data_IF_590694958504
#
_entry.id   IF_590694958504
#
_cell.length_a   1.000
_cell.length_b   1.000
_cell.length_c   1.000
_cell.angle_alpha   90.00
_cell.angle_beta   90.00
_cell.angle_gamma   90.00
#
_symmetry.space_group_name_H-M   'P 1'
#
loop_
_entity.id
_entity.type
_entity.pdbx_description
1 polymer ?
#
# COMPACT_ATOMS: atom_id res chain seq x y z
N UNK A 1 9.72 11.03 -80.86
CA UNK A 1 10.04 9.25 -79.92
C UNK A 1 9.90 10.52 -78.47
N UNK A 2 8.64 10.90 -77.46
CA UNK A 2 8.71 11.08 -76.59
C UNK A 2 8.46 10.33 -75.44
N UNK A 3 9.25 9.93 -74.49
CA UNK A 3 9.16 9.09 -73.13
C UNK A 3 9.27 9.75 -71.66
N UNK A 4 8.57 10.18 -71.31
CA UNK A 4 8.23 10.68 -70.07
C UNK A 4 8.42 9.89 -69.03
N UNK A 5 9.42 9.90 -68.37
CA UNK A 5 9.79 8.76 -67.13
C UNK A 5 9.34 9.10 -65.90
N UNK A 6 8.05 9.14 -65.56
CA UNK A 6 7.69 9.83 -64.18
C UNK A 6 8.62 9.19 -63.10
N UNK A 7 9.36 9.62 -62.39
CA UNK A 7 9.98 9.10 -60.79
C UNK A 7 9.19 9.90 -59.45
N UNK A 8 7.91 9.45 -59.01
CA UNK A 8 7.42 9.50 -57.48
C UNK A 8 8.36 9.19 -57.21
N UNK A 9 8.46 10.02 -56.27
CA UNK A 9 9.49 9.70 -54.91
C UNK A 9 7.72 9.79 -54.02
N UNK A 10 7.29 8.33 -53.87
CA UNK A 10 6.87 8.32 -52.53
C UNK A 10 7.78 8.27 -51.10
N UNK A 11 7.78 9.67 -50.88
CA UNK A 11 7.71 9.75 -49.08
C UNK A 11 7.17 9.01 -48.25
N UNK A 12 7.87 8.27 -48.40
CA UNK A 12 6.55 7.33 -46.71
C UNK A 12 6.40 8.64 -45.53
N UNK A 13 5.65 8.55 -45.65
CA UNK A 13 5.63 9.08 -43.72
C UNK A 13 4.87 8.19 -43.56
N UNK A 14 6.33 7.61 -42.61
CA UNK A 14 5.62 6.76 -42.04
C UNK A 14 4.88 7.09 -40.71
N UNK A 15 3.74 7.55 -40.73
CA UNK A 15 2.57 7.75 -39.15
C UNK A 15 3.03 7.24 -38.22
N UNK A 16 3.93 8.19 -37.40
CA UNK A 16 4.21 6.69 -35.94
C UNK A 16 2.71 6.75 -35.41
N UNK A 17 2.08 6.09 -35.58
CA UNK A 17 0.93 5.56 -35.28
C UNK A 17 1.13 5.41 -33.14
N UNK A 18 0.77 6.78 -32.31
CA UNK A 18 0.60 6.58 -31.28
C UNK A 18 -0.63 6.18 -30.57
N UNK A 19 -0.04 4.57 -30.47
CA UNK A 19 -0.84 3.49 -29.68
C UNK A 19 -1.65 4.30 -28.22
N UNK A 20 -2.72 4.63 -27.85
CA UNK A 20 -3.24 4.96 -26.54
C UNK A 20 -2.41 4.08 -25.77
N UNK A 21 -1.93 4.34 -24.74
CA UNK A 21 -0.96 3.91 -23.39
C UNK A 21 -2.36 3.61 -22.78
N UNK A 22 -2.67 2.22 -22.14
CA UNK A 22 -3.58 1.74 -20.97
C UNK A 22 -3.44 1.86 -19.85
N UNK A 23 -1.99 2.22 -19.67
CA UNK A 23 -1.35 2.11 -18.16
C UNK A 23 -0.53 3.76 -17.64
N UNK A 24 -1.14 3.61 -16.40
CA UNK A 24 -0.96 4.95 -15.75
C UNK A 24 0.10 5.72 -15.88
N UNK A 25 0.86 6.58 -15.50
CA UNK A 25 1.92 7.21 -15.67
C UNK A 25 3.48 6.62 -14.70
N UNK A 26 2.58 6.12 -13.57
CA UNK A 26 3.57 5.13 -12.54
C UNK A 26 3.59 4.00 -13.16
N UNK A 27 2.91 3.28 -14.12
CA UNK A 27 2.99 2.07 -14.39
C UNK A 27 3.70 1.63 -15.64
N UNK A 28 3.91 2.83 -16.27
CA UNK A 28 4.98 2.74 -16.96
C UNK A 28 6.06 2.13 -17.44
N UNK A 29 7.30 1.84 -16.18
CA UNK A 29 8.40 1.21 -16.33
C UNK A 29 8.36 -0.32 -15.46
N UNK A 30 7.31 -0.55 -15.13
CA UNK A 30 6.72 -1.65 -14.44
C UNK A 30 7.01 -3.10 -14.99
N UNK A 31 7.14 -3.13 -16.19
CA UNK A 31 7.24 -4.17 -17.12
C UNK A 31 7.68 -3.98 -18.58
N UNK A 32 8.58 -4.39 -19.36
CA UNK A 32 8.90 -4.54 -20.23
C UNK A 32 7.69 -3.94 -21.37
N UNK A 33 7.08 -4.89 -21.44
CA UNK A 33 5.62 -4.77 -22.27
C UNK A 33 4.88 -3.05 -22.09
N UNK A 34 5.16 -2.72 -20.71
CA UNK A 34 4.37 -1.28 -20.47
C UNK A 34 4.91 -0.65 -20.62
N UNK A 35 6.43 -0.49 -20.62
CA UNK A 35 7.08 0.32 -21.25
C UNK A 35 7.21 0.29 -23.00
N UNK A 36 7.14 -0.88 -23.27
CA UNK A 36 6.72 -0.74 -25.07
C UNK A 36 5.69 0.07 -25.10
N UNK A 37 4.42 -0.39 -24.80
CA UNK A 37 2.94 -0.07 -24.89
C UNK A 37 2.77 1.69 -24.67
N UNK A 38 3.44 1.90 -23.80
CA UNK A 38 3.83 3.53 -23.87
C UNK A 38 4.90 4.17 -24.51
N UNK A 39 5.77 3.96 -24.82
CA UNK A 39 6.47 4.25 -25.60
C UNK A 39 7.67 5.17 -25.05
N UNK A 40 8.15 3.75 -23.79
CA UNK A 40 9.19 4.12 -22.41
C UNK A 40 10.04 3.53 -22.75
N UNK A 41 10.87 2.51 -23.56
CA UNK A 41 11.13 1.42 -23.36
C UNK A 41 12.36 1.75 -22.96
N UNK A 42 13.12 2.63 -24.06
CA UNK A 42 14.62 2.71 -23.93
C UNK A 42 14.93 4.00 -22.73
N UNK A 43 14.32 4.53 -22.18
CA UNK A 43 13.60 5.27 -20.69
C UNK A 43 13.93 4.52 -19.86
N UNK A 44 13.08 4.05 -19.65
CA UNK A 44 13.04 2.44 -18.28
C UNK A 44 14.03 1.53 -18.56
N UNK A 45 14.75 0.78 -19.42
CA UNK A 45 16.24 0.40 -19.84
C UNK A 45 17.15 1.08 -18.81
N UNK A 46 17.43 2.21 -19.87
CA UNK A 46 18.68 2.95 -19.15
C UNK A 46 18.35 3.61 -17.79
N UNK A 47 17.05 3.62 -17.22
CA UNK A 47 16.83 3.92 -15.58
C UNK A 47 16.69 2.40 -15.38
N UNK A 48 17.25 1.19 -15.68
CA UNK A 48 17.10 0.05 -14.83
C UNK A 48 15.72 -0.49 -14.41
N UNK A 49 14.74 0.05 -14.84
CA UNK A 49 13.58 0.21 -13.80
C UNK A 49 12.71 -1.28 -14.36
N UNK A 50 12.66 -1.29 -15.49
CA UNK A 50 12.13 -2.73 -16.07
C UNK A 50 12.70 -3.98 -15.62
N UNK A 51 13.79 -3.57 -14.93
CA UNK A 51 14.35 -4.85 -14.28
C UNK A 51 13.65 -5.34 -13.23
N UNK A 52 13.04 -6.63 -13.63
CA UNK A 52 12.26 -7.17 -12.66
C UNK A 52 13.10 -7.19 -10.90
N UNK A 53 12.69 -6.65 -10.15
CA UNK A 53 13.48 -6.56 -8.86
C UNK A 53 12.88 -7.45 -8.05
N UNK A 54 13.60 -8.88 -8.06
CA UNK A 54 13.01 -10.00 -7.56
C UNK A 54 13.36 -10.25 -5.87
N UNK A 55 14.33 -9.21 -5.62
CA UNK A 55 14.79 -9.18 -4.39
C UNK A 55 14.65 -8.07 -3.32
N UNK A 56 13.71 -7.07 -3.63
CA UNK A 56 13.88 -5.81 -3.08
C UNK A 56 12.41 -6.21 -2.27
N UNK A 57 12.62 -6.72 -0.88
CA UNK A 57 11.02 -6.63 0.24
C UNK A 57 10.34 -5.48 0.37
N UNK A 58 9.36 -5.00 0.20
CA UNK A 58 8.42 -3.69 0.96
C UNK A 58 9.02 -3.40 2.09
N UNK A 59 9.58 -2.50 3.02
CA UNK A 59 9.53 -2.19 4.26
C UNK A 59 7.75 -2.83 5.21
N UNK A 60 7.73 -4.11 5.93
CA UNK A 60 6.73 -3.95 6.33
C UNK A 60 6.50 -3.14 7.73
N UNK A 61 5.00 -2.89 8.00
CA UNK A 61 4.72 -2.08 8.61
C UNK A 61 3.41 -2.90 9.27
N UNK A 62 3.88 -3.36 10.75
CA UNK A 62 2.30 -3.59 11.63
C UNK A 62 2.31 -2.85 12.59
N UNK A 63 0.83 -2.45 12.29
CA UNK A 63 0.37 -1.53 13.86
C UNK A 63 -0.56 -2.58 14.35
N UNK A 64 0.11 -2.35 15.31
CA UNK A 64 -0.93 -3.11 16.99
C UNK A 64 -1.83 -2.15 17.93
N UNK A 65 -3.04 -2.04 17.87
CA UNK A 65 -4.23 -0.81 18.08
C UNK A 65 -5.30 -0.58 18.61
N UNK A 66 -5.85 -0.02 18.91
CA UNK A 66 -7.46 0.03 19.64
C UNK A 66 -8.34 1.23 18.71
N UNK A 67 -9.43 0.91 18.33
CA UNK A 67 -10.19 1.76 17.54
C UNK A 67 -10.66 3.28 18.11
N UNK A 68 -10.70 3.18 19.75
CA UNK A 68 -10.98 4.38 20.44
C UNK A 68 -9.79 4.96 20.95
N UNK A 69 -8.47 4.16 20.64
CA UNK A 69 -7.49 5.07 21.60
C UNK A 69 -6.74 5.94 20.73
N UNK A 70 -7.04 7.69 21.13
CA UNK A 70 -6.46 8.89 20.46
C UNK A 70 -5.08 8.91 19.54
N UNK A 71 -4.22 7.62 20.51
CA UNK A 71 -3.20 8.02 19.90
C UNK A 71 -2.75 7.09 18.78
N UNK A 72 -3.71 6.07 18.82
CA UNK A 72 -3.95 4.81 17.82
C UNK A 72 -4.78 5.67 16.52
N UNK A 73 -5.74 6.54 16.66
CA UNK A 73 -6.25 7.00 15.76
C UNK A 73 -5.37 8.37 15.38
N UNK A 74 -4.51 8.92 15.95
CA UNK A 74 -3.58 9.81 15.33
C UNK A 74 -2.40 9.41 14.28
N UNK A 75 -2.16 8.44 14.60
CA UNK A 75 -0.78 7.59 13.93
C UNK A 75 -1.30 7.12 12.42
N UNK A 76 -2.64 6.35 13.18
CA UNK A 76 -3.46 5.96 11.44
C UNK A 76 -3.80 6.83 10.56
N UNK A 77 -4.45 8.39 11.11
CA UNK A 77 -4.78 9.02 9.95
C UNK A 77 -4.04 10.07 9.67
N UNK A 78 -2.58 10.40 10.35
CA UNK A 78 -1.73 11.39 9.99
C UNK A 78 -0.51 10.62 9.75
N UNK A 79 0.08 9.96 10.10
CA UNK A 79 1.00 9.01 10.03
C UNK A 79 0.95 7.98 8.41
N UNK A 80 0.15 6.54 9.22
CA UNK A 80 0.33 5.62 8.20
C UNK A 80 -0.60 6.12 7.47
N UNK A 81 -1.68 6.19 7.30
CA UNK A 81 -2.44 6.72 5.65
C UNK A 81 -2.06 7.63 4.73
N UNK A 82 -1.26 9.02 5.39
CA UNK A 82 -0.86 9.59 4.31
C UNK A 82 0.59 8.79 3.69
N UNK A 83 1.35 8.15 4.68
CA UNK A 83 2.63 7.50 3.90
C UNK A 83 2.45 6.73 3.25
N UNK A 84 1.32 5.58 3.21
CA UNK A 84 0.94 4.87 2.19
C UNK A 84 0.52 4.90 1.61
N UNK A 85 -0.82 6.54 1.04
CA UNK A 85 -1.06 6.91 -0.04
C UNK A 85 0.59 7.26 -1.00
N UNK A 86 1.38 7.69 -0.47
CA UNK A 86 2.65 8.01 -1.36
C UNK A 86 3.82 6.89 -2.08
N UNK A 87 3.78 6.03 -0.50
CA UNK A 87 4.84 4.99 -0.60
C UNK A 87 4.45 3.85 -0.91
N UNK A 88 2.90 3.12 -1.06
CA UNK A 88 2.72 2.15 -1.28
C UNK A 88 2.84 0.64 -1.50
N UNK A 89 4.21 1.61 -2.77
CA UNK A 89 4.72 0.56 -3.71
C UNK A 89 6.47 -0.05 -2.92
N UNK A 90 6.69 1.01 -2.10
CA UNK A 90 7.88 0.34 -1.11
C UNK A 90 7.38 -0.54 0.09
N UNK A 91 6.34 0.16 0.62
CA UNK A 91 5.88 -0.26 2.16
C UNK A 91 4.44 -1.44 1.94
N UNK A 92 4.18 -2.02 3.22
CA UNK A 92 3.24 -3.22 3.01
C UNK A 92 2.86 -3.06 4.54
N UNK A 93 1.53 -2.75 4.46
CA UNK A 93 0.71 -2.33 5.94
C UNK A 93 -0.19 -3.61 6.55
N UNK A 94 -0.16 -3.97 7.77
CA UNK A 94 -0.82 -4.99 8.44
C UNK A 94 -1.70 -4.22 9.74
N UNK A 95 -2.78 -4.07 9.81
CA UNK A 95 -3.33 -3.69 10.78
C UNK A 95 -3.72 -4.58 11.81
N UNK A 96 -3.75 -4.66 13.11
CA UNK A 96 -3.93 -5.26 13.85
C UNK A 96 -4.97 -4.94 14.95
N UNK A 97 -5.85 -4.33 15.02
CA UNK A 97 -7.38 -4.04 15.89
C UNK A 97 -7.31 -4.88 16.96
N UNK A 98 -7.12 -4.90 18.08
CA UNK A 98 -7.54 -5.53 19.24
C UNK A 98 -6.49 -4.92 20.71
N UNK A 99 -5.20 -4.37 20.47
CA UNK A 99 -4.13 -3.74 21.63
C UNK A 99 -4.27 -4.38 23.00
N UNK A 100 -5.46 -3.22 23.72
CA UNK A 100 -5.32 -3.81 25.26
C UNK A 100 -6.23 -4.19 25.53
N UNK A 101 -7.10 -5.11 24.69
CA UNK A 101 -7.96 -5.72 24.70
C UNK A 101 -7.76 -7.20 25.58
N UNK A 102 -9.00 -7.64 26.28
CA UNK A 102 -8.94 -9.01 26.84
C UNK A 102 -9.96 -10.39 26.30
N UNK A 103 -9.18 -11.58 26.54
CA UNK A 103 -10.12 -12.65 25.97
C UNK A 103 -10.17 -13.58 26.57
N UNK A 104 -11.34 -14.40 26.87
CA UNK A 104 -11.80 -14.82 27.86
C UNK A 104 -13.04 -16.41 26.82
N UNK A 105 -12.85 -17.47 26.86
CA UNK A 105 -13.44 -18.31 26.15
C UNK A 105 -14.88 -19.00 27.10
N UNK A 106 -16.00 -18.76 26.74
CA UNK A 106 -17.03 -18.96 26.98
C UNK A 106 -17.69 -20.70 26.82
N UNK A 107 -16.82 -21.54 26.11
CA UNK A 107 -16.84 -22.76 25.64
C UNK A 107 -17.75 -23.01 24.58
N UNK A 108 -18.53 -21.59 23.92
CA UNK A 108 -18.98 -21.68 22.44
C UNK A 108 -17.73 -20.52 21.74
N UNK A 109 -17.97 -19.10 22.07
CA UNK A 109 -17.60 -17.95 21.72
C UNK A 109 -16.80 -17.26 22.43
N UNK A 110 -15.56 -16.50 21.87
CA UNK A 110 -14.84 -15.49 22.37
C UNK A 110 -15.41 -14.53 23.44
N UNK A 111 -15.07 -14.00 24.27
CA UNK A 111 -15.96 -12.77 24.97
C UNK A 111 -15.05 -11.65 25.08
N UNK A 112 -14.65 -10.37 24.70
CA UNK A 112 -13.95 -9.28 24.74
C UNK A 112 -14.45 -8.43 25.73
N UNK A 113 -13.21 -8.41 25.90
CA UNK A 113 -13.67 -6.85 27.23
C UNK A 113 -12.20 -5.74 26.50
N UNK A 114 -12.87 -4.05 26.02
CA UNK A 114 -11.70 -3.66 26.19
C UNK A 114 -12.46 -2.09 26.96
N UNK A 115 -10.54 -1.52 27.36
CA UNK A 115 -10.87 -0.44 27.53
C UNK A 115 -11.57 0.65 27.75
N UNK A 116 -11.79 1.12 26.46
CA UNK A 116 -12.97 1.82 26.14
C UNK A 116 -14.65 1.83 25.83
N UNK A 117 -14.83 0.52 26.38
CA UNK A 117 -15.98 0.01 26.51
C UNK A 117 -16.34 -0.83 25.36
N UNK A 118 -17.63 -1.15 24.77
CA UNK A 118 -18.69 -2.27 23.56
C UNK A 118 -17.99 -1.19 22.47
N UNK A 119 -18.27 -0.37 22.59
CA UNK A 119 -18.13 0.68 21.02
C UNK A 119 -16.38 0.19 20.98
N UNK A 120 -15.64 0.55 21.65
CA UNK A 120 -14.02 -0.29 20.93
C UNK A 120 -13.82 -1.72 20.69
N UNK A 121 -14.24 -2.13 21.47
CA UNK A 121 -14.33 -3.68 20.99
C UNK A 121 -15.23 -4.26 19.19
N UNK A 122 -16.54 -3.44 19.71
CA UNK A 122 -17.36 -3.46 18.36
C UNK A 122 -16.23 -3.01 16.95
N UNK A 123 -15.98 -1.70 17.28
CA UNK A 123 -14.77 -0.91 16.52
C UNK A 123 -13.67 -1.92 16.09
N UNK A 124 -13.16 -2.54 16.79
CA UNK A 124 -11.95 -3.26 16.72
C UNK A 124 -12.08 -4.72 15.82
N UNK A 125 -13.49 -5.43 16.28
CA UNK A 125 -14.34 -6.13 15.44
C UNK A 125 -14.78 -5.57 13.60
N UNK A 126 -14.60 -4.21 13.68
CA UNK A 126 -15.32 -3.83 12.22
C UNK A 126 -13.81 -3.56 11.59
N UNK A 127 -12.87 -3.05 12.05
CA UNK A 127 -11.61 -2.59 11.60
C UNK A 127 -11.46 -3.64 10.63
N UNK A 128 -11.02 -5.09 10.97
CA UNK A 128 -10.43 -6.65 10.30
C UNK A 128 -11.26 -7.00 9.33
N UNK A 129 -12.41 -6.48 9.50
CA UNK A 129 -13.65 -6.90 8.50
C UNK A 129 -13.74 -5.87 7.38
N UNK A 130 -13.99 -4.67 7.98
CA UNK A 130 -13.27 -3.55 7.06
C UNK A 130 -12.07 -3.61 6.25
N UNK A 131 -11.21 -4.58 6.88
CA UNK A 131 -10.29 -4.57 5.91
C UNK A 131 -10.05 -5.38 4.78
N UNK A 132 -10.45 -6.48 5.04
CA UNK A 132 -11.51 -7.50 4.23
C UNK A 132 -12.55 -6.54 2.75
N UNK A 133 -13.25 -5.73 3.63
CA UNK A 133 -14.19 -4.83 2.98
C UNK A 133 -13.47 -3.61 2.10
N UNK A 134 -12.45 -3.44 2.46
CA UNK A 134 -12.19 -1.72 2.01
C UNK A 134 -11.28 -2.49 0.52
N UNK A 135 -11.13 -3.65 0.32
CA UNK A 135 -10.86 -4.35 -1.15
C UNK A 135 -12.18 -3.84 -1.75
N UNK A 136 -13.58 -4.47 -0.60
CA UNK A 136 -14.47 -4.43 -1.53
C UNK A 136 -15.34 -2.78 -1.58
N UNK A 137 -14.03 -1.48 -1.31
CA UNK A 137 -14.90 -0.22 -1.60
C UNK A 137 -14.70 0.04 -3.16
N UNK A 138 -13.96 -0.79 -3.90
CA UNK A 138 -14.34 -1.31 -5.29
C UNK A 138 -15.61 -2.15 -5.89
N UNK A 139 -15.83 -2.38 -4.38
CA UNK A 139 -17.23 -3.58 -5.27
C UNK A 139 -18.39 -2.83 -4.40
N UNK A 140 -19.17 -1.72 -5.46
CA UNK A 140 -19.80 -1.26 -4.90
C UNK A 140 -21.38 -2.00 -4.69
N UNK A 141 -21.42 -3.33 -4.43
CA UNK A 141 -23.11 -4.13 -4.14
C UNK A 141 -22.28 -4.85 -2.58
N UNK A 142 -21.15 -3.99 -2.07
CA UNK A 142 -20.97 -4.47 -0.67
C UNK A 142 -22.24 -3.64 0.33
N UNK A 143 -23.14 -4.56 0.90
CA UNK A 143 -24.30 -3.58 1.77
C UNK A 143 -23.54 -3.97 3.27
N UNK A 144 -24.25 -2.65 4.19
CA UNK A 144 -23.55 -2.43 5.36
C UNK A 144 -24.27 -3.53 6.74
N UNK A 145 -25.89 -3.99 6.22
CA UNK A 145 -26.26 -5.38 7.13
C UNK A 145 -25.14 -6.67 6.56
N UNK A 146 -24.64 -6.28 5.83
CA UNK A 146 -23.83 -8.15 5.34
C UNK A 146 -22.62 -7.80 6.33
N UNK A 147 -21.43 -6.84 6.25
CA UNK A 147 -20.63 -6.66 7.31
C UNK A 147 -20.90 -6.36 8.75
N UNK A 148 -22.06 -5.73 8.93
CA UNK A 148 -22.55 -6.18 10.48
C UNK A 148 -22.92 -7.38 10.61
N UNK A 149 -23.27 -8.16 10.22
CA UNK A 149 -23.34 -9.60 10.00
C UNK A 149 -22.23 -10.42 10.47
N UNK A 150 -21.34 -10.19 9.84
CA UNK A 150 -19.99 -10.83 9.93
C UNK A 150 -19.83 -10.45 11.52
N UNK A 151 -19.36 -8.98 11.59
CA UNK A 151 -19.28 -8.42 12.82
C UNK A 151 -19.26 -8.69 14.08
N UNK A 152 -20.58 -9.53 14.03
CA UNK A 152 -21.73 -9.60 15.24
C UNK A 152 -21.30 -11.51 14.77
N UNK A 153 -21.01 -11.57 13.78
CA UNK A 153 -21.34 -13.04 13.47
C UNK A 153 -19.55 -13.77 14.18
N UNK A 154 -19.80 -15.71 14.04
CA UNK A 154 -18.58 -16.52 14.22
C UNK A 154 -17.37 -16.22 13.43
N UNK A 155 -17.36 -15.29 12.29
CA UNK A 155 -16.14 -14.90 11.64
C UNK A 155 -15.80 -13.60 12.23
N UNK A 156 -16.89 -12.17 12.73
CA UNK A 156 -15.77 -11.38 13.16
C UNK A 156 -15.30 -11.67 14.69
N UNK A 157 -16.02 -12.37 15.50
CA UNK A 157 -15.46 -13.57 16.41
C UNK A 157 -13.94 -13.92 16.15
N UNK A 158 -14.30 -14.59 15.14
CA UNK A 158 -12.57 -15.26 14.86
C UNK A 158 -11.63 -14.43 14.42
N UNK A 159 -11.99 -13.55 13.49
CA UNK A 159 -10.69 -12.67 13.66
C UNK A 159 -10.22 -11.77 14.91
N UNK A 160 -11.55 -11.34 15.59
CA UNK A 160 -10.81 -10.55 16.76
C UNK A 160 -10.22 -11.76 17.65
N UNK A 161 -10.71 -12.85 17.64
CA UNK A 161 -9.59 -13.89 18.36
C UNK A 161 -7.82 -13.90 17.69
N UNK A 162 -8.20 -13.68 16.46
CA UNK A 162 -6.72 -14.17 15.15
C UNK A 162 -6.05 -12.91 15.61
N UNK A 163 -6.69 -11.61 15.95
CA UNK A 163 -5.65 -10.53 16.19
C UNK A 163 -5.36 -10.73 17.75
N UNK A 164 -6.16 -11.27 18.71
CA UNK A 164 -5.83 -11.49 19.87
C UNK A 164 -4.28 -12.50 20.31
N UNK A 165 -4.09 -13.25 19.50
CA UNK A 165 -3.18 -14.46 19.27
C UNK A 165 -2.27 -13.80 18.64
N UNK A 166 -2.50 -12.76 17.99
CA UNK A 166 -1.18 -12.42 17.12
C UNK A 166 -0.30 -10.86 18.18
N UNK A 167 -1.62 -10.30 18.78
CA UNK A 167 -0.74 -9.26 19.64
C UNK A 167 -0.26 -9.92 21.01
N UNK A 168 -0.70 -11.27 21.27
CA UNK A 168 0.06 -12.21 22.31
C UNK A 168 0.75 -12.76 22.05
N UNK A 169 1.40 -12.51 20.58
CA UNK A 169 2.57 -13.43 20.18
C UNK A 169 3.94 -12.51 20.30
N UNK A 170 3.91 -11.03 19.99
CA UNK A 170 4.50 -9.87 20.20
C UNK A 170 5.55 -10.21 21.56
N UNK A 171 7.01 -9.81 20.57
CA UNK A 171 8.17 -9.95 21.00
C UNK A 171 8.80 -8.32 20.95
N UNK A 172 9.28 -7.74 22.00
CA UNK A 172 8.37 -7.67 23.62
C UNK A 172 7.12 -7.99 23.80
N UNK A 173 6.78 -8.70 24.88
CA UNK A 173 5.05 -8.34 24.82
C UNK A 173 4.97 -6.68 25.17
N UNK A 174 4.01 -5.77 24.28
CA UNK A 174 3.54 -4.16 24.20
C UNK A 174 2.54 -4.29 25.67
N UNK A 175 3.05 -2.83 25.99
CA UNK A 175 2.80 -2.78 27.37
C UNK A 175 1.92 -1.16 27.07
N UNK A 176 2.06 -0.60 25.90
CA UNK A 176 1.05 0.32 25.09
C UNK A 176 0.89 0.52 23.77
N UNK A 177 0.09 0.99 23.29
CA UNK A 177 -0.88 1.43 22.12
C UNK A 177 -0.97 2.62 21.33
N UNK A 178 -0.41 3.12 20.21
CA UNK A 178 0.01 2.22 19.51
C UNK A 178 1.22 1.82 19.14
N UNK A 179 1.23 0.19 18.70
CA UNK A 179 2.29 -0.80 19.06
C UNK A 179 3.08 -0.83 17.11
N UNK A 180 4.23 -0.79 16.90
CA UNK A 180 4.64 -0.09 15.93
C UNK A 180 5.44 -1.34 15.89
N UNK A 181 5.26 -2.39 14.65
CA UNK A 181 6.75 -3.33 14.39
C UNK A 181 6.81 -3.04 13.05
N UNK A 182 8.49 -2.69 12.75
CA UNK A 182 9.20 -2.71 11.36
C UNK A 182 9.62 -3.66 10.75
N UNK A 183 9.23 -4.43 9.50
CA UNK A 183 10.66 -5.61 9.09
C UNK A 183 10.13 -6.64 10.31
N UNK A 184 9.56 -7.13 11.19
CA UNK A 184 9.26 -8.02 12.28
C UNK A 184 9.72 -7.65 13.71
N UNK A 185 10.14 -6.45 13.97
CA UNK A 185 11.27 -5.52 14.62
C UNK A 185 10.53 -4.62 15.81
N UNK A 186 10.32 -4.72 16.92
CA UNK A 186 10.24 -3.63 17.50
C UNK A 186 11.00 -2.99 18.26
N UNK A 187 11.75 -2.33 18.80
CA UNK A 187 12.38 -0.98 19.42
C UNK A 187 11.75 0.31 19.73
N UNK A 188 11.97 0.86 20.82
CA UNK A 188 11.78 2.14 21.20
C UNK A 188 12.02 3.24 20.21
N UNK A 189 13.77 2.84 19.98
CA UNK A 189 13.68 3.88 18.46
C UNK A 189 13.19 3.67 16.84
N UNK A 190 12.85 2.74 16.95
CA UNK A 190 12.00 2.52 15.51
C UNK A 190 10.62 2.97 16.24
N UNK A 191 9.44 3.16 17.05
CA UNK A 191 8.48 3.34 17.80
C UNK A 191 8.59 4.82 17.26
N UNK A 192 9.82 5.41 18.14
CA UNK A 192 9.91 6.93 18.71
C UNK A 192 10.09 7.43 16.48
N UNK A 193 11.01 6.79 15.91
CA UNK A 193 11.06 7.11 14.49
C UNK A 193 9.45 7.24 13.65
N UNK A 194 9.28 6.08 13.76
CA UNK A 194 7.95 6.04 12.87
C UNK A 194 6.80 7.30 13.50
N UNK A 195 6.95 6.98 15.30
CA UNK A 195 5.55 8.20 15.74
C UNK A 195 6.42 9.90 15.59
N UNK A 196 6.90 9.77 14.97
CA UNK A 196 7.74 11.05 14.81
C UNK A 196 7.48 11.71 12.91
N UNK A 197 8.17 10.51 12.07
CA UNK A 197 7.74 10.55 10.39
C UNK A 197 7.87 9.27 9.74
N UNK A 198 6.96 8.71 10.03
CA UNK A 198 6.82 7.13 9.13
C UNK A 198 7.56 7.32 7.88
N UNK A 199 7.22 8.39 7.18
CA UNK A 199 7.37 8.82 5.91
C UNK A 199 9.02 8.84 6.02
N UNK A 200 9.59 9.24 6.79
CA UNK A 200 11.31 9.54 6.44
C UNK A 200 11.32 7.98 7.04
N UNK A 201 11.34 7.40 7.70
CA UNK A 201 11.45 5.98 8.48
C UNK A 201 11.62 5.32 7.06
N UNK A 202 10.50 4.88 6.11
CA UNK A 202 10.40 3.85 5.36
C UNK A 202 11.25 4.45 4.15
N UNK A 203 11.25 5.87 3.96
CA UNK A 203 12.15 6.27 2.91
C UNK A 203 13.81 5.88 3.41
N UNK A 204 14.17 5.56 4.85
CA UNK A 204 15.71 5.93 5.02
C UNK A 204 15.79 4.20 4.81
N UNK A 205 14.76 3.56 5.35
CA UNK A 205 14.75 1.97 5.06
C UNK A 205 14.69 1.25 3.53
N UNK A 206 14.24 2.01 3.08
CA UNK A 206 13.98 1.35 1.75
C UNK A 206 15.20 1.26 0.96
N UNK A 207 15.51 -0.38 0.63
CA UNK A 207 17.12 -0.38 -0.14
C UNK A 207 17.25 -0.73 -1.44
N UNK A 208 15.81 -0.40 -2.32
CA UNK A 208 15.64 -0.16 -3.76
C UNK A 208 15.83 1.19 -4.13
N UNK A 209 15.47 1.47 -5.96
CA UNK A 209 15.27 2.89 -5.96
C UNK A 209 14.50 3.80 -5.23
N UNK A 210 14.94 4.82 -5.03
CA UNK A 210 14.20 5.48 -4.01
C UNK A 210 12.72 6.58 -4.89
N UNK A 211 11.60 6.12 -4.41
CA UNK A 211 10.57 7.53 -5.02
C UNK A 211 11.23 8.60 -5.16
N UNK A 212 10.35 9.44 -6.06
CA UNK A 212 10.25 10.73 -6.30
C UNK A 212 10.27 11.38 -4.45
N UNK A 213 9.14 11.30 -4.02
CA UNK A 213 8.77 11.63 -3.05
C UNK A 213 10.07 11.15 -1.94
N UNK A 214 10.58 10.28 -1.71
CA UNK A 214 12.04 10.47 -1.30
C UNK A 214 13.07 10.87 -0.97
N UNK A 215 13.18 12.03 -1.85
CA UNK A 215 13.88 13.05 -2.49
C UNK A 215 14.73 12.22 -3.33
N UNK A 216 14.42 11.63 -4.67
CA UNK A 216 14.84 10.78 -5.56
C UNK A 216 15.52 12.59 -6.49
N UNK A 217 16.44 12.47 -6.79
CA UNK A 217 16.92 13.77 -7.63
C UNK A 217 15.58 13.34 -9.10
N UNK A 218 15.29 14.84 -9.63
CA UNK A 218 14.13 14.49 -10.80
C UNK A 218 14.93 13.81 -11.76
N UNK A 219 14.61 12.25 -12.39
CA UNK A 219 15.11 12.45 -13.53
C UNK A 219 14.78 13.78 -14.83
N UNK A 220 16.40 14.11 -14.78
CA UNK A 220 16.62 14.83 -15.98
C UNK A 220 15.14 14.58 -16.65
N UNK A 221 14.82 15.75 -17.12
CA UNK A 221 13.58 15.93 -18.01
C UNK A 221 13.49 15.66 -19.32
N UNK A 222 13.80 14.37 -20.27
CA UNK A 222 14.59 14.44 -21.40
C UNK A 222 13.32 14.77 -21.87
N UNK A 223 13.31 15.75 -22.80
CA UNK A 223 11.65 15.97 -23.22
C UNK A 223 11.24 14.77 -24.06
N UNK A 224 9.65 14.89 -24.28
CA UNK A 224 9.06 14.29 -24.09
C UNK A 224 9.07 13.76 -26.08
N UNK A 225 9.33 12.65 -26.58
CA UNK A 225 9.22 12.58 -27.86
C UNK A 225 7.75 11.76 -28.20
N UNK A 226 7.20 13.34 -28.07
CA UNK A 226 5.91 13.87 -28.76
C UNK A 226 5.47 15.27 -29.11
N UNK A 227 6.41 15.74 -29.80
CA UNK A 227 5.67 17.07 -29.88
C UNK A 227 5.69 17.06 -31.47
N UNK A 228 3.85 17.38 -32.06
CA UNK A 228 3.68 17.54 -33.53
C UNK A 228 4.10 18.82 -33.37
N UNK A 229 4.88 19.58 -34.35
CA UNK A 229 5.10 20.90 -35.23
C UNK A 229 3.84 21.38 -36.10
#
# INVERSE_FOLDING_TARGET
MNGIILLTLLTIWSNVDCTPCSYSPSQWCTSVDSAIECGVLKQCLEANATMPNTQVQPVQVELYFESLCPGCRLFLTSQLFSTWTMLQDIMSVTLVPYGNAHESFDGKQYQFTCQHGEEECLGNMIEPTVYQVCVALYDPNTKWDSIMTCVKGDQGNQLMHQNAVKTGALKPAHDYVPWIVINGEHTDDLQKKAMSSLFTLICSMWKGPKPEACGAAPMKQHRSYCHDE
#
